data_IF_404353532281
#
_entry.id   IF_404353532281
#
_cell.length_a   1.000
_cell.length_b   1.000
_cell.length_c   1.000
_cell.angle_alpha   90.00
_cell.angle_beta   90.00
_cell.angle_gamma   90.00
#
_symmetry.space_group_name_H-M   'P 1'
#
loop_
_entity.id
_entity.type
_entity.pdbx_description
1 polymer ?
#
# COMPACT_ATOMS: atom_id res chain seq x y z
N UNK A 1 18.86 15.28 -7.60
CA UNK A 1 19.45 15.82 -8.76
C UNK A 1 18.29 15.71 -9.58
N UNK A 2 17.36 14.43 -10.14
CA UNK A 2 16.96 14.52 -10.86
C UNK A 2 15.33 15.47 -10.78
N UNK A 3 15.07 15.98 -10.33
CA UNK A 3 13.57 16.41 -9.80
C UNK A 3 13.73 18.51 -10.49
N UNK A 4 12.84 18.76 -11.44
CA UNK A 4 12.60 20.10 -11.31
C UNK A 4 11.64 20.68 -11.46
N UNK A 5 11.54 21.87 -11.07
CA UNK A 5 9.93 22.63 -11.08
C UNK A 5 9.13 22.27 -9.85
N UNK A 6 9.84 22.06 -8.78
CA UNK A 6 9.48 22.35 -7.93
C UNK A 6 8.78 23.38 -7.08
N UNK A 7 7.83 23.80 -6.00
CA UNK A 7 6.98 24.93 -5.54
C UNK A 7 7.47 25.12 -3.88
N UNK A 8 7.75 26.19 -3.39
CA UNK A 8 7.82 26.19 -2.58
C UNK A 8 6.51 27.03 -1.22
N UNK A 9 5.27 26.44 -0.94
CA UNK A 9 4.83 27.16 0.52
C UNK A 9 5.20 26.19 1.53
N UNK A 10 5.42 27.14 2.53
CA UNK A 10 6.42 26.43 3.59
C UNK A 10 6.04 27.17 4.72
N UNK A 11 5.84 26.90 6.31
CA UNK A 11 6.16 27.39 7.53
C UNK A 11 7.71 28.09 7.52
N UNK A 12 8.64 27.73 7.22
CA UNK A 12 10.26 27.63 7.04
C UNK A 12 10.99 27.47 5.71
N UNK A 13 11.02 28.95 5.78
CA UNK A 13 12.06 28.89 4.49
C UNK A 13 13.51 28.77 5.39
N UNK A 14 14.21 27.83 4.60
CA UNK A 14 15.72 26.98 5.16
C UNK A 14 16.60 27.27 4.02
N UNK A 15 18.31 27.21 4.35
CA UNK A 15 19.37 27.27 3.29
C UNK A 15 18.91 26.41 2.58
N UNK A 16 19.22 25.16 3.10
CA UNK A 16 18.64 23.69 2.06
C UNK A 16 17.56 24.51 1.04
N UNK A 17 16.14 24.82 1.48
CA UNK A 17 15.51 25.61 0.03
C UNK A 17 16.08 26.45 -0.89
N UNK A 18 17.10 27.59 -0.26
CA UNK A 18 17.85 28.23 -0.93
C UNK A 18 18.89 27.79 -1.93
N UNK A 19 19.28 26.50 -1.62
CA UNK A 19 20.51 25.61 -2.51
C UNK A 19 19.87 25.27 -3.45
N UNK A 20 18.65 24.32 -3.39
CA UNK A 20 18.12 24.16 -4.63
C UNK A 20 16.79 25.73 -5.06
N UNK A 21 16.92 25.99 -4.81
CA UNK A 21 16.99 27.25 -5.57
C UNK A 21 17.80 27.83 -6.62
N UNK A 22 19.29 27.84 -5.77
CA UNK A 22 20.34 28.52 -6.62
C UNK A 22 20.77 27.44 -8.00
N UNK A 23 20.20 25.88 -7.31
CA UNK A 23 20.34 24.84 -8.23
C UNK A 23 19.61 25.08 -9.53
N UNK A 24 18.79 26.13 -9.27
CA UNK A 24 17.36 25.76 -10.07
C UNK A 24 16.45 24.52 -10.33
N UNK A 25 16.54 24.00 -9.52
CA UNK A 25 15.18 22.51 -9.05
C UNK A 25 13.68 23.39 -8.62
N UNK A 26 14.20 24.23 -8.14
CA UNK A 26 12.57 25.38 -7.28
C UNK A 26 12.93 26.87 -8.22
N UNK A 27 11.61 26.29 -9.05
CA UNK A 27 11.40 27.42 -10.18
C UNK A 27 9.88 27.96 -9.99
N UNK A 28 8.78 27.49 -9.09
CA UNK A 28 7.63 27.86 -7.93
C UNK A 28 6.49 27.93 -9.45
N UNK A 29 6.85 27.86 -11.24
CA UNK A 29 6.40 27.96 -12.10
C UNK A 29 4.94 26.98 -12.01
N UNK A 30 5.01 26.00 -11.08
CA UNK A 30 4.04 24.81 -11.37
C UNK A 30 3.03 24.94 -10.42
N UNK A 31 2.80 25.96 -9.36
CA UNK A 31 2.19 25.79 -8.08
C UNK A 31 0.54 26.05 -8.49
N UNK A 32 0.29 26.63 -9.21
CA UNK A 32 -1.41 26.85 -9.54
C UNK A 32 -1.77 27.42 -8.71
N UNK A 33 -0.91 28.24 -7.70
CA UNK A 33 -1.02 29.28 -6.77
C UNK A 33 0.07 29.86 -6.44
N UNK A 34 0.37 31.35 -5.92
CA UNK A 34 1.38 32.04 -6.15
C UNK A 34 2.57 31.81 -6.93
N UNK A 35 2.45 31.59 -8.14
CA UNK A 35 3.54 30.74 -9.09
C UNK A 35 4.58 31.77 -8.82
N UNK A 36 5.76 31.62 -9.16
CA UNK A 36 6.42 32.24 -9.04
C UNK A 36 7.62 32.86 -8.26
N UNK A 37 6.72 32.31 -6.81
CA UNK A 37 7.14 32.61 -5.38
C UNK A 37 7.31 31.72 -4.75
N UNK A 38 8.30 31.76 -3.49
CA UNK A 38 8.38 30.61 -2.56
C UNK A 38 8.46 32.04 -1.49
N UNK A 39 6.74 31.33 -0.67
CA UNK A 39 5.98 31.71 0.04
C UNK A 39 6.40 30.65 1.48
N UNK A 40 6.34 31.82 2.55
CA UNK A 40 6.89 31.09 3.88
C UNK A 40 6.54 32.26 4.83
N UNK A 41 5.92 31.60 6.26
CA UNK A 41 5.92 32.51 7.70
C UNK A 41 6.90 33.41 7.92
N UNK A 42 7.84 32.37 8.06
CA UNK A 42 9.37 32.61 9.05
C UNK A 42 10.08 32.16 8.04
N UNK A 43 11.96 32.41 8.18
CA UNK A 43 13.05 31.73 7.75
C UNK A 43 13.88 31.83 8.88
N UNK A 44 14.31 30.45 8.52
CA UNK A 44 15.53 29.17 9.78
C UNK A 44 16.80 29.05 8.96
N UNK A 45 17.94 29.57 8.91
CA UNK A 45 19.13 29.75 8.64
C UNK A 45 20.20 29.97 8.78
N UNK A 46 21.31 30.12 8.38
CA UNK A 46 22.69 30.74 8.09
C UNK A 46 22.83 31.96 7.65
N UNK A 47 23.74 32.92 7.78
CA UNK A 47 23.79 34.11 7.22
C UNK A 47 23.65 34.47 5.41
N UNK A 48 24.40 33.35 4.78
CA UNK A 48 23.82 33.10 3.52
C UNK A 48 22.27 33.25 3.13
N UNK A 49 21.55 32.66 3.78
CA UNK A 49 19.90 32.59 3.69
C UNK A 49 19.65 33.96 3.94
N UNK A 50 19.97 34.75 5.00
CA UNK A 50 19.30 36.02 4.91
C UNK A 50 20.03 36.33 3.86
N UNK A 51 21.01 36.78 3.40
CA UNK A 51 21.65 37.52 2.70
C UNK A 51 20.67 37.32 1.32
N UNK A 52 20.28 35.83 0.96
CA UNK A 52 19.57 36.03 -0.43
C UNK A 52 17.93 35.82 -0.44
N UNK A 53 17.13 36.37 0.95
CA UNK A 53 16.21 36.71 1.08
C UNK A 53 16.54 38.46 1.41
N UNK A 54 16.98 39.17 1.46
CA UNK A 54 17.41 40.54 1.22
C UNK A 54 16.81 41.00 0.16
N UNK A 55 15.59 41.85 -0.09
CA UNK A 55 15.11 42.17 -1.35
C UNK A 55 14.71 41.75 -2.46
N UNK A 56 14.40 40.11 -2.28
CA UNK A 56 14.30 39.39 -3.15
C UNK A 56 13.27 39.19 -3.39
N UNK A 57 12.63 39.60 -4.98
CA UNK A 57 11.23 39.86 -5.59
C UNK A 57 10.37 38.32 -5.40
N UNK A 58 11.73 37.26 -5.40
CA UNK A 58 11.10 35.55 -5.74
C UNK A 58 10.60 35.44 -4.29
N UNK A 59 10.72 35.96 -3.08
CA UNK A 59 10.67 35.56 -1.70
C UNK A 59 9.39 36.50 -0.87
N UNK A 60 7.59 35.57 -0.82
CA UNK A 60 6.92 36.28 -0.02
C UNK A 60 7.22 36.12 1.21
N UNK A 61 6.97 36.90 2.30
CA UNK A 61 6.53 36.31 3.42
C UNK A 61 5.13 36.53 3.64
N UNK A 62 4.39 35.78 4.24
CA UNK A 62 2.98 36.42 4.91
C UNK A 62 2.85 35.59 6.13
N UNK A 63 1.86 36.24 7.10
CA UNK A 63 1.30 35.58 7.77
C UNK A 63 1.19 33.84 8.52
N UNK A 64 0.93 33.71 9.41
CA UNK A 64 1.12 32.26 9.68
C UNK A 64 -0.56 31.37 9.52
N UNK A 65 -1.23 32.72 9.62
CA UNK A 65 -3.22 32.32 9.50
C UNK A 65 -3.07 32.35 7.68
N UNK A 66 -2.48 32.62 6.79
CA UNK A 66 -2.31 32.23 5.58
C UNK A 66 -1.17 31.24 5.04
N UNK A 67 -0.43 31.12 5.51
CA UNK A 67 0.35 30.15 5.35
C UNK A 67 -0.05 28.81 5.23
N UNK A 68 -0.41 28.88 6.82
CA UNK A 68 -0.78 27.40 7.57
C UNK A 68 -2.15 27.13 7.49
N UNK A 69 -2.70 28.08 6.32
CA UNK A 69 -4.64 27.88 6.37
C UNK A 69 -4.60 26.83 5.62
N UNK A 70 -5.14 25.60 6.39
CA UNK A 70 -5.30 24.35 5.17
C UNK A 70 -6.07 24.74 3.47
N UNK A 71 -6.94 25.49 3.35
CA UNK A 71 -8.03 26.03 2.56
C UNK A 71 -6.86 26.71 1.32
N UNK A 72 -5.66 27.44 2.36
CA UNK A 72 -4.99 27.91 0.75
C UNK A 72 -3.92 26.63 0.30
N UNK A 73 -3.09 26.43 1.35
CA UNK A 73 -2.30 24.80 1.14
C UNK A 73 -3.48 24.09 -0.07
N UNK A 74 -4.30 23.58 0.08
CA UNK A 74 -5.03 22.91 -0.38
C UNK A 74 -5.01 23.31 -2.29
N UNK A 75 -4.80 24.84 -2.41
CA UNK A 75 -4.83 25.47 -3.80
C UNK A 75 -3.75 25.24 -4.30
N UNK A 76 -2.61 24.32 -4.18
CA UNK A 76 -1.82 24.05 -4.78
C UNK A 76 -1.45 23.14 -5.04
N UNK A 77 -1.03 22.64 -6.39
CA UNK A 77 -0.83 21.34 -7.11
C UNK A 77 0.04 20.52 -6.59
N UNK A 78 -0.59 19.23 -6.62
CA UNK A 78 0.32 18.61 -5.63
C UNK A 78 1.02 18.63 -4.67
N UNK A 79 0.56 19.62 -3.69
CA UNK A 79 0.84 19.75 -2.54
C UNK A 79 1.92 18.52 -1.74
N UNK A 80 3.42 18.77 -1.41
CA UNK A 80 3.95 17.46 -0.52
C UNK A 80 4.19 18.37 0.87
N UNK A 81 3.42 17.36 1.87
CA UNK A 81 4.17 17.89 3.53
C UNK A 81 4.51 16.61 4.00
N UNK A 82 6.03 17.44 4.00
CA UNK A 82 6.69 15.99 5.04
C UNK A 82 6.97 16.77 6.58
N UNK A 83 6.32 15.99 7.29
CA UNK A 83 7.04 16.30 8.67
C UNK A 83 7.45 15.15 9.46
N UNK A 84 8.38 15.47 10.19
CA UNK A 84 9.35 14.36 10.96
C UNK A 84 8.38 14.55 12.57
N UNK A 85 8.29 12.98 13.10
CA UNK A 85 7.65 12.95 14.16
C UNK A 85 8.67 11.82 15.34
N UNK A 86 8.06 11.82 16.73
CA UNK A 86 8.55 11.12 17.56
C UNK A 86 8.59 9.81 17.93
N UNK A 87 7.42 9.39 17.46
CA UNK A 87 6.87 8.22 17.85
C UNK A 87 5.47 7.69 17.13
N UNK A 88 5.09 6.51 16.73
CA UNK A 88 3.43 6.18 16.23
C UNK A 88 3.50 4.91 17.21
N UNK A 89 2.19 4.58 17.35
CA UNK A 89 1.46 3.43 17.73
C UNK A 89 1.04 2.91 15.93
N UNK A 90 0.76 1.25 17.10
CA UNK A 90 0.38 0.26 15.82
C UNK A 90 -0.57 0.49 15.39
N UNK A 91 -1.86 1.39 15.67
CA UNK A 91 -3.09 1.64 15.26
C UNK A 91 -2.60 3.54 14.28
N UNK A 92 -1.35 3.84 14.08
CA UNK A 92 -1.02 4.81 13.57
C UNK A 92 -1.36 6.25 14.06
N UNK A 93 -1.73 6.39 15.61
CA UNK A 93 -0.95 7.70 16.22
C UNK A 93 -0.21 8.19 16.21
N UNK A 94 0.35 9.34 16.46
CA UNK A 94 1.33 10.11 16.38
C UNK A 94 1.62 11.26 17.33
N UNK A 95 3.04 10.69 17.66
CA UNK A 95 3.32 11.62 19.01
C UNK A 95 4.40 12.30 18.26
N UNK A 96 4.79 13.67 17.78
CA UNK A 96 4.98 14.66 17.25
C UNK A 96 6.14 15.70 18.38
N UNK A 97 5.73 15.77 19.46
CA UNK A 97 6.00 16.53 20.69
C UNK A 97 6.98 16.36 21.53
N UNK A 98 7.61 17.28 21.93
CA UNK A 98 8.82 16.71 23.30
C UNK A 98 8.18 15.98 24.18
N UNK A 99 9.13 15.24 24.90
CA UNK A 99 8.77 14.71 26.21
C UNK A 99 7.59 15.01 27.38
N UNK A 100 6.72 14.41 28.14
CA UNK A 100 5.92 14.98 29.02
C UNK A 100 6.21 16.27 30.16
N UNK A 101 8.02 15.67 30.40
CA UNK A 101 8.34 16.35 31.45
C UNK A 101 9.56 17.48 31.08
N UNK A 102 9.70 17.69 29.71
CA UNK A 102 10.28 19.27 28.88
C UNK A 102 9.63 19.85 28.70
N UNK A 103 8.04 20.33 28.28
CA UNK A 103 7.18 21.23 27.79
C UNK A 103 7.58 22.21 27.22
N UNK A 104 8.82 21.94 26.24
CA UNK A 104 9.58 22.64 25.25
C UNK A 104 9.15 22.16 23.94
N UNK A 105 7.32 22.09 23.87
CA UNK A 105 7.15 22.28 21.90
C UNK A 105 5.68 22.86 22.24
N UNK A 106 5.21 23.28 21.21
CA UNK A 106 3.65 23.53 21.22
C UNK A 106 3.25 22.75 19.84
N UNK A 107 1.98 22.44 19.39
CA UNK A 107 1.21 22.21 18.28
C UNK A 107 1.92 23.01 17.51
N UNK A 108 2.97 22.65 15.96
CA UNK A 108 3.57 23.17 15.01
C UNK A 108 2.22 23.22 14.35
N UNK A 109 2.84 23.86 13.33
CA UNK A 109 2.13 23.73 11.98
C UNK A 109 1.45 22.37 10.83
N UNK A 110 2.00 21.46 11.41
CA UNK A 110 1.90 20.08 11.26
C UNK A 110 0.71 19.83 10.94
N UNK A 111 -0.55 19.83 11.83
CA UNK A 111 -1.52 19.57 10.95
C UNK A 111 -2.20 20.43 10.15
N UNK A 112 -1.76 21.32 10.19
CA UNK A 112 -2.22 22.34 8.76
C UNK A 112 -1.67 21.97 7.84
N UNK A 113 -0.72 21.93 7.43
CA UNK A 113 -0.62 20.82 6.18
C UNK A 113 -0.65 19.71 6.33
N UNK A 114 -0.65 18.97 6.81
CA UNK A 114 -1.18 17.47 6.43
C UNK A 114 -2.55 17.41 6.17
N UNK A 115 -3.44 18.53 6.30
CA UNK A 115 -5.31 18.49 6.12
C UNK A 115 -4.97 18.74 4.93
N UNK A 116 -3.92 20.32 4.39
CA UNK A 116 -3.97 20.96 3.34
C UNK A 116 -3.25 20.04 1.90
N UNK A 117 -2.22 19.35 2.44
CA UNK A 117 -1.48 18.64 1.41
C UNK A 117 -2.66 17.38 1.21
N UNK A 118 -4.02 16.94 1.82
CA UNK A 118 -4.45 16.33 1.73
C UNK A 118 -5.81 16.35 0.88
N UNK A 119 -5.81 17.87 0.80
CA UNK A 119 -6.76 18.25 0.16
C UNK A 119 -6.49 18.31 -0.85
N UNK A 120 -5.67 18.61 -1.62
CA UNK A 120 -4.73 19.31 -2.26
C UNK A 120 -4.71 18.29 -3.70
N UNK A 121 -4.87 18.44 -4.96
CA UNK A 121 -5.12 17.56 -6.19
C UNK A 121 -3.66 17.30 -6.07
N UNK A 122 -4.06 15.51 -6.20
CA UNK A 122 -2.47 14.49 -6.30
C UNK A 122 -1.67 14.98 -5.21
N UNK A 123 -1.88 15.79 -3.90
CA UNK A 123 -1.14 15.83 -2.83
C UNK A 123 -0.82 14.88 -2.10
N UNK A 124 -0.03 14.64 -0.77
CA UNK A 124 0.45 14.02 -0.24
C UNK A 124 1.08 14.19 0.74
N UNK A 125 0.68 13.92 2.29
CA UNK A 125 1.20 13.76 3.73
C UNK A 125 1.81 12.96 3.99
N UNK A 126 3.24 13.22 4.27
CA UNK A 126 4.25 11.94 4.67
C UNK A 126 4.81 12.19 5.80
N UNK A 127 4.83 11.41 6.65
CA UNK A 127 5.43 11.05 8.19
C UNK A 127 6.58 10.67 8.10
N UNK A 128 7.68 11.31 8.71
CA UNK A 128 9.10 10.65 8.94
C UNK A 128 9.46 10.45 10.33
N UNK A 129 9.89 9.27 10.14
CA UNK A 129 10.94 9.26 11.52
C UNK A 129 11.83 7.83 11.49
N UNK A 130 12.94 7.95 12.23
CA UNK A 130 13.78 6.87 12.02
C UNK A 130 13.14 5.32 12.89
N UNK A 131 13.57 4.27 12.73
CA UNK A 131 12.69 3.18 12.95
C UNK A 131 13.14 3.23 14.47
N UNK A 132 13.92 3.60 15.09
CA UNK A 132 14.66 3.67 16.60
C UNK A 132 14.81 4.97 16.98
N UNK A 133 15.10 4.92 18.09
CA UNK A 133 16.17 5.59 19.15
C UNK A 133 17.33 6.56 18.14
N UNK A 134 17.91 7.14 18.65
CA UNK A 134 19.21 7.91 18.64
C UNK A 134 20.64 6.01 19.24
N UNK A 135 20.26 5.73 19.97
CA UNK A 135 20.99 4.31 20.63
C UNK A 135 20.37 3.33 19.94
N UNK A 136 19.44 3.34 18.99
CA UNK A 136 18.99 2.24 18.42
C UNK A 136 18.19 1.09 18.98
N UNK A 137 18.23 1.54 20.42
CA UNK A 137 17.56 -0.07 21.65
C UNK A 137 16.57 0.39 21.96
N UNK A 138 15.96 1.32 21.28
CA UNK A 138 14.01 1.54 21.69
C UNK A 138 13.76 1.80 19.99
N UNK A 139 12.52 1.17 19.92
CA UNK A 139 12.00 1.03 18.56
C UNK A 139 11.13 2.60 18.92
N UNK A 140 10.78 3.24 18.07
CA UNK A 140 10.30 4.54 17.62
C UNK A 140 8.75 4.13 17.41
N UNK A 141 8.20 3.19 16.47
CA UNK A 141 7.14 2.43 16.62
C UNK A 141 6.63 1.63 17.90
N UNK A 142 5.68 2.16 18.24
CA UNK A 142 5.41 1.07 19.84
C UNK A 142 3.65 0.39 19.71
N UNK A 143 3.44 -0.40 20.96
CA UNK A 143 2.17 -0.66 20.63
C UNK A 143 0.80 0.08 21.02
N UNK A 144 1.18 0.87 21.93
CA UNK A 144 0.30 1.85 22.00
C UNK A 144 1.19 3.32 22.73
N UNK A 145 0.69 4.56 22.38
CA UNK A 145 1.08 5.78 22.73
C UNK A 145 0.53 5.86 24.26
N UNK A 146 1.40 5.65 25.42
CA UNK A 146 0.61 5.89 26.70
C UNK A 146 1.43 6.66 26.87
N UNK A 147 2.31 7.61 27.47
CA UNK A 147 3.53 8.04 27.86
C UNK A 147 3.46 9.81 26.94
N UNK A 148 2.77 9.52 25.89
CA UNK A 148 3.40 11.16 24.99
C UNK A 148 1.70 11.78 24.53
N UNK A 149 1.81 12.89 24.59
CA UNK A 149 0.14 13.57 23.84
C UNK A 149 0.34 12.95 22.43
N UNK A 150 -0.68 12.45 21.28
CA UNK A 150 -1.30 12.49 20.38
C UNK A 150 -1.26 13.51 19.95
N UNK A 151 -0.08 13.99 19.07
CA UNK A 151 -0.20 15.19 18.59
C UNK A 151 -1.02 15.30 16.91
N UNK A 152 -1.34 14.08 16.43
CA UNK A 152 -1.77 13.75 15.02
C UNK A 152 -2.17 12.18 15.09
N UNK A 153 -3.85 12.79 15.19
CA UNK A 153 -5.05 11.47 15.46
C UNK A 153 -4.91 10.86 14.50
N UNK A 154 -4.69 9.53 14.44
CA UNK A 154 -4.52 8.33 13.53
C UNK A 154 -5.79 8.87 12.12
N UNK A 155 -6.70 9.24 12.32
CA UNK A 155 -7.66 9.46 10.98
C UNK A 155 -6.60 10.75 9.88
N UNK A 156 -6.22 11.51 10.70
CA UNK A 156 -5.67 12.27 9.79
C UNK A 156 -4.02 12.42 8.85
N UNK A 157 -3.57 10.46 9.09
CA UNK A 157 -1.97 10.14 9.23
C UNK A 157 -2.62 9.29 7.79
N UNK A 158 -1.89 9.78 6.34
CA UNK A 158 -1.64 9.54 5.46
C UNK A 158 -0.35 8.26 5.19
N UNK A 159 0.93 8.62 4.64
CA UNK A 159 2.11 8.08 4.65
C UNK A 159 2.73 8.43 5.62
N UNK A 160 3.94 7.28 6.04
CA UNK A 160 5.04 7.02 7.07
C UNK A 160 5.47 6.23 6.50
N UNK A 161 6.95 6.99 6.71
CA UNK A 161 8.53 6.29 6.39
C UNK A 161 9.35 5.84 7.45
N UNK A 162 10.32 5.17 7.51
CA UNK A 162 11.22 4.79 7.88
C UNK A 162 12.52 4.23 7.24
N UNK A 163 13.81 4.17 7.35
CA UNK A 163 14.59 3.52 6.91
C UNK A 163 14.35 2.31 5.78
N UNK A 164 13.07 1.85 6.50
CA UNK A 164 13.34 0.20 6.33
C UNK A 164 11.81 0.29 5.43
N UNK A 165 11.15 1.23 5.48
CA UNK A 165 10.17 1.86 3.76
C UNK A 165 9.12 2.87 4.07
N UNK A 166 8.05 2.41 3.12
CA UNK A 166 6.59 3.32 3.33
C UNK A 166 5.44 2.83 3.12
N UNK A 167 4.98 3.21 4.18
CA UNK A 167 3.32 2.61 3.77
C UNK A 167 2.36 3.63 3.76
N UNK A 168 1.12 3.09 3.28
CA UNK A 168 0.41 3.92 3.50
C UNK A 168 -1.18 3.67 4.28
N UNK A 169 -1.75 4.63 5.46
CA UNK A 169 -2.36 4.42 6.84
C UNK A 169 -3.87 4.24 6.49
N UNK A 170 -3.91 5.55 4.89
CA UNK A 170 -4.99 6.13 4.14
C UNK A 170 -6.14 5.27 4.24
N UNK A 171 -7.10 5.03 4.86
CA UNK A 171 -8.00 4.05 4.80
C UNK A 171 -8.17 2.32 5.08
N UNK A 172 -7.06 2.28 6.05
CA UNK A 172 -6.70 0.99 6.34
C UNK A 172 -7.09 0.75 7.51
N UNK A 173 -7.84 -0.99 8.26
CA UNK A 173 -8.60 -1.24 9.17
C UNK A 173 -7.17 -1.05 10.49
N UNK A 174 -7.41 -1.24 11.27
CA UNK A 174 -6.53 -1.14 12.31
C UNK A 174 -5.18 -2.91 12.74
N UNK A 175 -6.43 -3.42 11.92
CA UNK A 175 -5.35 -4.69 12.11
C UNK A 175 -4.52 -4.48 10.54
N UNK A 176 -4.56 -3.98 9.60
CA UNK A 176 -4.09 -3.57 8.65
C UNK A 176 -3.01 -2.31 8.71
N UNK A 177 -3.03 -1.59 9.22
CA UNK A 177 -2.28 -0.28 9.61
C UNK A 177 -1.30 -0.98 11.24
N UNK A 178 -1.54 -1.92 11.96
CA UNK A 178 -0.26 -2.65 12.81
C UNK A 178 0.35 -3.73 11.86
N UNK A 179 0.24 -4.39 10.73
CA UNK A 179 1.11 -4.98 10.12
C UNK A 179 1.65 -4.33 9.44
N UNK A 180 1.48 -3.11 8.66
CA UNK A 180 1.79 -2.20 7.75
C UNK A 180 3.11 -1.29 8.77
N UNK A 181 2.67 -0.62 9.73
CA UNK A 181 3.70 -0.46 10.78
C UNK A 181 4.93 -1.11 11.07
N UNK A 182 4.45 -2.39 11.78
CA UNK A 182 5.39 -3.59 11.73
C UNK A 182 6.44 -3.95 10.44
N UNK A 183 5.66 -3.78 9.40
CA UNK A 183 6.58 -3.65 8.60
C UNK A 183 7.45 -2.70 7.95
N UNK A 184 7.60 -1.18 8.60
CA UNK A 184 8.54 -0.53 8.35
C UNK A 184 9.16 -0.84 9.81
N UNK A 185 8.85 -1.05 10.73
CA UNK A 185 9.69 -1.48 11.95
C UNK A 185 11.78 -1.69 11.63
N UNK A 186 11.97 -1.41 12.79
CA UNK A 186 13.25 -2.04 12.85
C UNK A 186 13.35 -3.59 13.33
N UNK A 187 13.98 -4.67 11.98
CA UNK A 187 14.05 -5.94 12.57
C UNK A 187 13.69 -6.42 13.75
N UNK A 188 15.10 -6.36 14.67
CA UNK A 188 14.59 -6.70 16.28
C UNK A 188 13.64 -6.65 16.94
N UNK A 189 12.96 -5.71 16.53
CA UNK A 189 11.69 -5.30 17.65
C UNK A 189 10.27 -5.82 16.67
N UNK A 190 10.31 -5.90 15.60
CA UNK A 190 9.11 -6.89 14.79
C UNK A 190 8.48 -7.74 15.64
N UNK A 191 9.20 -8.95 16.03
CA UNK A 191 8.39 -9.51 17.22
C UNK A 191 7.71 -9.21 17.79
N UNK A 192 8.82 -8.52 18.85
CA UNK A 192 7.83 -8.10 19.98
C UNK A 192 6.50 -7.16 20.04
N UNK A 193 6.72 -6.29 18.76
CA UNK A 193 5.42 -5.48 18.24
C UNK A 193 4.08 -6.12 17.71
N UNK A 194 4.60 -7.68 16.79
CA UNK A 194 3.74 -8.43 16.42
C UNK A 194 2.38 -9.04 17.94
N UNK A 195 3.38 -9.38 18.69
CA UNK A 195 3.15 -10.23 19.81
C UNK A 195 2.45 -9.24 20.81
N UNK A 196 3.10 -7.92 20.71
CA UNK A 196 1.84 -6.99 21.67
C UNK A 196 0.31 -6.04 20.59
N UNK A 197 0.92 -6.61 19.32
CA UNK A 197 -0.24 -6.78 18.43
C UNK A 197 -1.33 -7.14 18.45
N UNK A 198 -1.40 -8.78 19.16
CA UNK A 198 -1.55 -9.96 19.38
C UNK A 198 -2.49 -9.62 20.53
N UNK A 199 -1.66 -9.42 22.06
CA UNK A 199 -2.72 -9.17 22.93
C UNK A 199 -3.10 -8.11 22.95
N UNK A 200 -2.89 -7.19 22.07
CA UNK A 200 -4.54 -5.93 21.74
C UNK A 200 -5.40 -6.38 21.44
N UNK A 201 -5.49 -7.65 20.51
CA UNK A 201 -6.67 -7.71 19.59
C UNK A 201 -6.59 -7.84 18.34
N UNK A 202 -5.37 -7.08 18.10
CA UNK A 202 -5.27 -7.01 16.22
C UNK A 202 -5.10 -7.13 15.40
N UNK A 203 -5.07 -8.88 15.92
CA UNK A 203 -4.86 -9.45 14.96
C UNK A 203 -5.49 -11.37 15.29
N UNK A 204 -5.75 -12.20 14.82
CA UNK A 204 -6.45 -13.67 15.15
C UNK A 204 -5.46 -14.22 15.90
N UNK A 205 -6.04 -14.80 16.94
CA UNK A 205 -4.94 -15.87 17.75
C UNK A 205 -3.78 -16.53 16.97
N UNK A 206 -4.33 -17.28 15.63
CA UNK A 206 -3.88 -18.57 15.35
C UNK A 206 -2.79 -17.86 14.25
N UNK A 207 -2.28 -16.73 14.02
CA UNK A 207 -1.30 -16.61 12.91
C UNK A 207 -0.09 -16.21 12.92
N UNK A 208 1.10 -17.65 13.03
CA UNK A 208 2.71 -17.09 13.09
C UNK A 208 3.52 -15.75 12.84
N UNK A 209 4.22 -15.25 12.88
CA UNK A 209 4.53 -13.75 12.92
C UNK A 209 5.80 -14.17 11.35
N UNK A 210 6.07 -15.57 10.97
CA UNK A 210 6.97 -16.22 9.60
C UNK A 210 5.72 -15.71 8.99
N UNK A 211 4.53 -16.05 8.89
CA UNK A 211 3.52 -15.97 7.70
C UNK A 211 3.36 -14.28 7.93
N UNK A 212 3.54 -13.65 8.66
CA UNK A 212 3.23 -11.85 8.71
C UNK A 212 4.62 -10.73 8.06
N UNK A 213 5.76 -11.33 8.45
CA UNK A 213 6.70 -10.86 7.95
C UNK A 213 6.91 -10.52 6.32
N UNK A 214 6.68 -11.96 5.98
CA UNK A 214 6.69 -12.48 4.84
C UNK A 214 4.67 -11.68 4.12
N UNK A 215 3.49 -11.52 4.80
CA UNK A 215 2.71 -10.59 4.74
C UNK A 215 2.82 -9.42 4.46
N UNK A 216 4.19 -8.82 4.19
CA UNK A 216 4.05 -7.63 3.78
C UNK A 216 3.29 -6.74 2.06
N UNK A 217 2.49 -6.16 2.13
CA UNK A 217 1.57 -5.90 1.35
C UNK A 217 2.57 -5.84 -0.30
N UNK A 218 2.89 -6.90 -1.25
CA UNK A 218 3.77 -6.25 -2.26
C UNK A 218 2.68 -5.08 -3.09
N UNK A 219 2.93 -4.03 -3.07
CA UNK A 219 2.39 -3.07 -3.93
C UNK A 219 3.15 -3.06 -5.25
N UNK A 220 4.13 -4.10 -5.76
CA UNK A 220 4.72 -3.74 -6.87
C UNK A 220 3.52 -4.56 -8.14
N UNK A 221 2.48 -5.40 -6.78
CA UNK A 221 1.71 -6.22 -7.90
C UNK A 221 0.48 -5.12 -8.19
N UNK A 222 0.17 -4.49 -7.69
CA UNK A 222 -0.66 -3.04 -8.15
C UNK A 222 -0.76 -2.37 -9.45
N UNK A 223 -1.50 -2.85 -10.16
CA UNK A 223 -1.70 -2.03 -11.05
C UNK A 223 -2.97 -1.41 -11.82
N UNK A 224 -3.35 -0.37 -12.40
CA UNK A 224 -4.71 0.53 -12.83
C UNK A 224 -4.43 -0.09 -14.32
N UNK A 225 -5.59 -0.97 -14.81
CA UNK A 225 -5.16 -1.10 -16.31
C UNK A 225 -6.81 -0.83 -16.81
N UNK A 226 -7.11 -0.34 -17.91
CA UNK A 226 -8.15 0.26 -18.89
C UNK A 226 -8.49 -1.20 -19.62
N UNK A 227 -9.85 -1.35 -19.24
CA UNK A 227 -10.66 -2.33 -20.15
C UNK A 227 -11.93 -1.57 -20.46
N UNK A 228 -12.34 -1.75 -21.61
CA UNK A 228 -13.39 -1.15 -22.65
C UNK A 228 -13.77 0.01 -21.91
N UNK A 229 -12.94 0.68 -21.70
CA UNK A 229 -13.14 2.15 -20.89
C UNK A 229 -12.84 2.92 -19.65
N UNK A 230 -12.99 1.12 -18.82
CA UNK A 230 -13.27 1.47 -17.63
C UNK A 230 -11.90 1.16 -16.60
N UNK A 231 -11.84 1.86 -15.54
CA UNK A 231 -10.43 1.46 -14.97
C UNK A 231 -10.58 0.21 -13.89
N UNK A 232 -9.86 -0.66 -14.05
CA UNK A 232 -9.55 -1.32 -13.49
C UNK A 232 -7.90 -1.89 -12.45
N UNK A 233 -8.48 -2.16 -11.59
CA UNK A 233 -7.37 -2.05 -10.28
C UNK A 233 -7.27 -3.54 -10.03
N UNK A 234 -5.80 -4.00 -10.33
CA UNK A 234 -5.57 -5.40 -10.17
C UNK A 234 -4.35 -5.43 -9.26
N UNK A 235 -4.71 -5.76 -7.94
CA UNK A 235 -3.85 -5.90 -6.90
C UNK A 235 -4.03 -7.22 -5.62
N UNK A 236 -3.49 -7.42 -5.04
CA UNK A 236 -3.25 -8.36 -3.91
C UNK A 236 -4.58 -8.17 -2.73
N UNK A 237 -5.02 -8.80 -2.71
CA UNK A 237 -6.33 -9.10 -1.96
C UNK A 237 -5.75 -8.41 -0.59
N UNK A 238 -6.53 -7.86 0.68
CA UNK A 238 -6.50 -7.66 1.96
C UNK A 238 -7.42 -8.07 2.74
N UNK A 239 -6.84 -8.05 4.36
CA UNK A 239 -7.82 -9.03 5.21
C UNK A 239 -8.71 -8.41 4.81
N UNK A 240 -9.45 -6.97 4.71
CA UNK A 240 -10.83 -6.45 4.35
C UNK A 240 -11.72 -7.01 3.59
N UNK A 241 -10.37 -7.57 2.47
CA UNK A 241 -11.82 -8.18 0.95
C UNK A 241 -12.57 -9.09 1.73
N UNK A 242 -12.59 -9.94 2.27
CA UNK A 242 -13.25 -10.51 2.65
C UNK A 242 -15.15 -10.64 2.46
N UNK A 243 -15.47 -9.46 2.72
CA UNK A 243 -16.91 -9.72 2.29
C UNK A 243 -16.91 -8.83 0.49
N UNK A 244 -15.96 -8.42 -0.14
CA UNK A 244 -16.03 -8.14 -1.59
C UNK A 244 -16.08 -9.45 -2.53
N UNK A 245 -15.08 -10.52 -1.80
CA UNK A 245 -14.43 -11.68 -2.47
C UNK A 245 -16.02 -12.48 -2.01
N UNK A 246 -16.91 -12.66 -0.68
CA UNK A 246 -18.11 -13.18 -0.50
C UNK A 246 -18.77 -12.84 -1.46
N UNK A 247 -19.27 -11.08 -1.75
CA UNK A 247 -20.07 -10.90 -2.71
C UNK A 247 -19.37 -11.19 -4.48
N UNK A 248 -18.71 -11.10 -4.74
CA UNK A 248 -18.02 -11.63 -5.77
C UNK A 248 -18.38 -13.20 -6.29
N UNK A 249 -18.10 -13.86 -5.29
CA UNK A 249 -18.65 -15.45 -5.50
C UNK A 249 -20.35 -15.96 -5.15
N UNK A 250 -21.26 -14.75 -4.64
CA UNK A 250 -22.22 -15.00 -4.76
C UNK A 250 -22.93 -14.31 -5.72
N UNK A 251 -22.29 -13.51 -6.96
CA UNK A 251 -22.74 -13.02 -8.16
C UNK A 251 -22.33 -14.12 -9.19
N UNK A 252 -21.50 -15.30 -9.09
CA UNK A 252 -20.96 -16.17 -10.03
C UNK A 252 -22.39 -17.40 -10.38
N UNK A 253 -21.89 -17.72 -11.89
CA UNK A 253 -23.05 -18.39 -12.49
C UNK A 253 -22.73 -19.51 -11.46
N UNK A 254 -24.01 -20.85 -11.71
CA UNK A 254 -23.42 -22.28 -10.83
C UNK A 254 -22.35 -22.94 -11.76
N UNK A 255 -22.19 -22.92 -12.75
CA UNK A 255 -21.29 -23.65 -13.47
C UNK A 255 -19.98 -23.10 -13.30
N UNK A 256 -19.80 -21.79 -13.07
CA UNK A 256 -18.54 -20.85 -12.36
C UNK A 256 -18.17 -21.75 -11.11
N UNK A 257 -19.40 -22.08 -10.09
CA UNK A 257 -18.88 -22.16 -8.80
C UNK A 257 -18.68 -23.44 -8.67
N UNK A 258 -19.02 -24.45 -9.32
CA UNK A 258 -18.80 -25.63 -9.82
C UNK A 258 -17.27 -26.04 -10.01
N UNK A 259 -17.07 -25.33 -10.97
CA UNK A 259 -15.34 -24.99 -11.53
C UNK A 259 -14.74 -24.50 -10.66
N UNK A 260 -14.80 -23.79 -9.92
CA UNK A 260 -14.03 -23.24 -8.92
C UNK A 260 -13.92 -24.24 -7.88
N UNK A 261 -14.57 -24.72 -6.85
CA UNK A 261 -15.23 -25.42 -6.11
C UNK A 261 -14.75 -27.08 -6.35
N UNK A 262 -15.18 -27.56 -7.27
CA UNK A 262 -15.19 -28.96 -7.43
C UNK A 262 -16.68 -29.53 -6.70
N UNK A 263 -17.37 -28.61 -6.48
CA UNK A 263 -18.54 -29.16 -6.34
C UNK A 263 -19.90 -27.69 -6.41
N UNK A 264 -21.25 -27.93 -6.12
CA UNK A 264 -21.85 -27.23 -5.75
C UNK A 264 -22.26 -26.39 -4.44
N UNK A 265 -21.89 -25.08 -4.58
CA UNK A 265 -21.65 -24.50 -3.51
C UNK A 265 -22.93 -23.01 -3.23
N UNK A 266 -23.55 -23.07 -2.69
CA UNK A 266 -24.73 -22.05 -2.66
C UNK A 266 -24.24 -20.88 -1.05
N UNK A 267 -23.48 -21.40 -0.03
CA UNK A 267 -23.15 -20.56 0.69
C UNK A 267 -21.67 -20.08 1.01
N UNK A 268 -21.02 -18.97 1.11
CA UNK A 268 -20.47 -18.97 1.30
C UNK A 268 -19.61 -17.93 2.83
N UNK A 269 -19.32 -18.86 3.73
CA UNK A 269 -19.33 -18.21 5.16
C UNK A 269 -17.86 -17.55 5.61
N UNK A 270 -18.22 -16.48 6.50
CA UNK A 270 -16.86 -15.81 6.90
C UNK A 270 -15.23 -16.30 6.81
N UNK A 271 -15.48 -17.75 7.70
CA UNK A 271 -14.58 -18.51 8.33
C UNK A 271 -13.94 -19.43 6.93
N UNK A 272 -14.78 -19.43 5.56
CA UNK A 272 -14.15 -19.99 4.64
C UNK A 272 -13.09 -18.98 3.93
N UNK A 273 -13.61 -17.86 3.79
CA UNK A 273 -13.53 -16.47 3.25
C UNK A 273 -11.97 -16.44 3.59
N UNK A 274 -12.05 -16.67 4.69
CA UNK A 274 -10.59 -16.32 5.77
C UNK A 274 -9.33 -17.30 5.13
N UNK A 275 -9.53 -18.58 4.61
CA UNK A 275 -8.16 -18.58 3.48
C UNK A 275 -7.53 -17.98 2.74
N UNK A 276 -8.83 -16.95 1.86
CA UNK A 276 -8.65 -16.20 0.63
C UNK A 276 -8.17 -15.38 0.79
N UNK A 277 -8.14 -14.48 2.56
CA UNK A 277 -7.81 -12.99 2.44
C UNK A 277 -6.66 -13.32 3.21
N UNK A 278 -6.58 -14.41 3.82
CA UNK A 278 -5.16 -14.95 5.14
C UNK A 278 -4.08 -15.46 3.94
N UNK A 279 -3.35 -14.52 2.71
CA UNK A 279 -2.05 -14.88 2.21
C UNK A 279 -0.93 -14.07 3.01
N UNK A 280 0.23 -14.87 3.54
CA UNK A 280 1.37 -14.23 3.31
C UNK A 280 2.31 -13.45 2.17
N UNK A 281 1.54 -13.78 0.61
CA UNK A 281 2.27 -13.24 -0.58
C UNK A 281 2.91 -13.93 -1.11
N UNK A 282 3.66 -14.88 -0.28
CA UNK A 282 4.49 -16.34 -0.81
C UNK A 282 4.13 -17.31 -0.91
N UNK A 283 3.67 -18.32 -0.03
CA UNK A 283 3.04 -19.43 -0.09
C UNK A 283 1.72 -19.61 -0.54
N UNK A 284 0.44 -18.25 -0.22
CA UNK A 284 -0.36 -18.26 -0.81
C UNK A 284 -0.59 -16.83 -0.93
N UNK A 285 -1.33 -16.31 -2.52
CA UNK A 285 -1.20 -15.29 -3.02
C UNK A 285 -2.46 -15.15 -4.13
N UNK A 286 -3.71 -14.22 -3.48
CA UNK A 286 -4.76 -13.73 -4.10
C UNK A 286 -4.55 -12.89 -4.87
N UNK A 287 -4.81 -12.31 -6.10
CA UNK A 287 -5.48 -11.40 -6.74
C UNK A 287 -6.27 -10.97 -7.09
N UNK A 288 -7.16 -9.80 -6.66
CA UNK A 288 -7.77 -9.30 -7.21
C UNK A 288 -8.49 -8.26 -8.43
N UNK A 289 -9.45 -8.38 -9.12
CA UNK A 289 -9.61 -7.27 -10.26
C UNK A 289 -10.84 -6.62 -9.39
N UNK A 290 -10.41 -5.29 -9.39
CA UNK A 290 -11.48 -4.18 -8.83
C UNK A 290 -11.80 -3.29 -9.59
N UNK A 291 -13.12 -2.90 -9.43
CA UNK A 291 -13.84 -1.58 -10.17
C UNK A 291 -14.71 -0.64 -9.10
N UNK A 292 -14.36 0.34 -9.68
CA UNK A 292 -15.50 1.87 -8.94
C UNK A 292 -14.51 2.33 -7.85
N UNK A 293 -15.01 3.35 -7.48
CA UNK A 293 -14.14 4.59 -6.43
C UNK A 293 -13.16 3.54 -5.56
N UNK A 294 -12.16 3.76 -4.89
CA UNK A 294 -11.38 3.40 -4.02
C UNK A 294 -12.17 3.18 -2.62
N UNK A 295 -11.79 2.68 -1.73
CA UNK A 295 -12.83 2.34 -0.69
C UNK A 295 -13.86 1.43 -1.01
N UNK A 296 -14.57 2.25 -2.06
CA UNK A 296 -15.95 1.26 -2.45
C UNK A 296 -15.99 0.13 -3.70
N UNK A 297 -15.02 0.00 -4.11
CA UNK A 297 -14.29 -0.70 -5.63
C UNK A 297 -15.33 -2.13 -4.82
N UNK A 298 -15.63 -3.02 -6.27
CA UNK A 298 -16.87 -4.06 -6.42
C UNK A 298 -15.78 -5.03 -6.79
N UNK A 299 -15.35 -6.16 -6.62
CA UNK A 299 -14.32 -7.30 -6.81
C UNK A 299 -14.77 -8.31 -7.88
N UNK A 300 -14.19 -8.01 -9.41
CA UNK A 300 -14.81 -8.38 -10.57
C UNK A 300 -14.04 -9.73 -10.98
N UNK A 301 -12.61 -10.04 -10.70
CA UNK A 301 -12.38 -11.57 -10.56
C UNK A 301 -11.21 -11.60 -9.14
N UNK A 302 -11.66 -12.80 -9.32
CA UNK A 302 -10.09 -13.31 -8.29
C UNK A 302 -9.38 -14.39 -8.96
N UNK A 303 -8.22 -14.13 -8.73
CA UNK A 303 -6.68 -15.26 -9.26
C UNK A 303 -6.21 -15.32 -7.84
N UNK A 304 -5.95 -16.69 -7.78
CA UNK A 304 -5.37 -17.11 -6.47
C UNK A 304 -4.21 -18.00 -6.78
N UNK A 305 -3.47 -18.41 -5.27
CA UNK A 305 -2.43 -19.64 -5.99
C UNK A 305 -2.03 -20.01 -4.67
N UNK A 306 -2.01 -21.51 -4.45
CA UNK A 306 -1.81 -21.89 -2.90
C UNK A 306 -0.53 -22.84 -3.23
N UNK A 307 0.89 -22.96 -2.69
CA UNK A 307 1.83 -23.61 -3.03
C UNK A 307 1.28 -25.13 -2.34
N UNK A 308 2.06 -26.25 -2.92
CA UNK A 308 1.98 -27.08 -2.28
C UNK A 308 3.35 -27.97 -2.06
N UNK A 309 4.08 -27.67 -0.63
CA UNK A 309 5.35 -27.65 -0.65
C UNK A 309 6.06 -29.03 -0.97
N UNK A 310 5.47 -30.18 -0.72
CA UNK A 310 5.77 -31.41 -1.09
C UNK A 310 6.38 -31.58 -2.81
N UNK A 311 5.81 -31.09 -3.29
CA UNK A 311 6.14 -30.70 -5.46
C UNK A 311 6.86 -28.85 -5.70
N UNK A 312 6.96 -28.53 -4.53
CA UNK A 312 7.29 -26.60 -4.95
C UNK A 312 6.54 -26.47 -6.30
N UNK A 313 5.13 -26.27 -5.92
CA UNK A 313 4.29 -26.37 -7.62
C UNK A 313 3.39 -25.16 -6.46
N UNK A 314 2.73 -23.93 -7.11
CA UNK A 314 1.68 -23.79 -6.79
C UNK A 314 0.10 -23.76 -7.71
N UNK A 315 -0.73 -24.30 -6.93
CA UNK A 315 -2.42 -24.41 -7.49
C UNK A 315 -2.86 -23.26 -7.83
N UNK A 316 -3.18 -22.83 -8.96
CA UNK A 316 -3.99 -21.85 -9.45
C UNK A 316 -5.53 -21.95 -9.37
N UNK A 317 -5.86 -20.75 -9.10
CA UNK A 317 -7.47 -21.46 -9.42
C UNK A 317 -8.36 -19.24 -9.53
N UNK A 318 -9.03 -19.39 -10.45
CA UNK A 318 -9.82 -18.28 -11.16
C UNK A 318 -11.44 -18.54 -10.55
N UNK A 319 -11.68 -17.23 -10.63
CA UNK A 319 -13.13 -16.77 -11.45
C UNK A 319 -13.33 -15.35 -11.30
N UNK A 320 -14.63 -14.94 -12.19
CA UNK A 320 -14.35 -13.74 -13.00
C UNK A 320 -16.33 -13.84 -13.20
N UNK A 321 -16.74 -12.67 -12.72
CA UNK A 321 -18.18 -11.87 -13.39
C UNK A 321 -18.21 -12.40 -14.37
N UNK A 322 -19.34 -12.58 -14.54
CA UNK A 322 -20.19 -12.43 -16.15
C UNK A 322 -20.14 -11.68 -17.05
N UNK A 323 -20.59 -10.36 -16.65
CA UNK A 323 -19.79 -9.16 -17.13
C UNK A 323 -18.67 -8.95 -17.88
N UNK A 324 -17.85 -9.79 -17.02
CA UNK A 324 -16.36 -9.36 -17.72
C UNK A 324 -15.71 -10.56 -17.67
N UNK A 325 -16.32 -11.68 -18.31
CA UNK A 325 -15.75 -13.11 -19.11
C UNK A 325 -15.19 -12.32 -20.01
N UNK A 326 -14.18 -13.35 -20.98
CA UNK A 326 -13.66 -13.03 -22.74
C UNK A 326 -12.75 -11.36 -22.84
N UNK A 327 -12.98 -10.76 -21.11
CA UNK A 327 -12.00 -9.72 -21.20
C UNK A 327 -10.66 -9.81 -20.73
N UNK A 328 -10.20 -11.10 -20.89
CA UNK A 328 -8.45 -11.21 -20.91
C UNK A 328 -8.15 -11.13 -19.40
N UNK A 329 -9.18 -10.65 -18.44
CA UNK A 329 -8.98 -10.61 -16.71
C UNK A 329 -7.96 -12.08 -16.49
N UNK A 330 -8.61 -13.66 -16.47
CA UNK A 330 -7.91 -14.57 -16.32
C UNK A 330 -6.66 -14.54 -16.53
N UNK A 331 -6.65 -14.36 -17.85
CA UNK A 331 -4.83 -14.10 -18.68
C UNK A 331 -3.87 -13.30 -17.55
N UNK A 332 -4.19 -12.23 -17.48
CA UNK A 332 -3.79 -10.83 -16.94
C UNK A 332 -3.45 -11.41 -15.33
N UNK A 333 -4.54 -11.73 -14.42
CA UNK A 333 -4.03 -12.57 -13.33
C UNK A 333 -3.15 -13.70 -13.13
N UNK A 334 -3.64 -14.66 -14.28
CA UNK A 334 -2.33 -15.98 -14.42
C UNK A 334 -1.07 -15.58 -14.80
N UNK A 335 -0.75 -14.60 -15.67
CA UNK A 335 0.01 -14.00 -15.72
C UNK A 335 1.20 -13.24 -14.68
N UNK A 336 0.17 -12.81 -13.70
CA UNK A 336 0.58 -12.19 -12.53
C UNK A 336 0.82 -12.92 -11.19
N UNK A 337 0.33 -13.56 -11.23
CA UNK A 337 0.20 -14.66 -10.43
C UNK A 337 2.17 -15.69 -10.65
N UNK A 338 1.98 -15.80 -11.97
CA UNK A 338 3.45 -16.91 -11.97
C UNK A 338 4.59 -15.85 -12.32
N UNK A 339 4.46 -14.69 -12.57
CA UNK A 339 5.59 -13.75 -12.16
C UNK A 339 6.21 -13.48 -10.48
N UNK A 340 4.43 -13.71 -9.62
CA UNK A 340 4.86 -14.07 -8.59
C UNK A 340 5.33 -15.00 -7.83
N UNK A 341 4.65 -15.97 -8.07
CA UNK A 341 5.73 -17.15 -7.89
C UNK A 341 6.87 -17.51 -8.38
N UNK A 342 7.30 -17.04 -9.41
CA UNK A 342 8.88 -16.86 -10.14
C UNK A 342 9.73 -16.08 -8.91
N UNK A 343 9.27 -15.20 -8.37
CA UNK A 343 10.13 -14.54 -7.73
C UNK A 343 10.13 -14.76 -6.50
N UNK A 344 9.31 -15.20 -5.69
CA UNK A 344 8.99 -16.32 -4.74
C UNK A 344 10.05 -17.42 -4.51
N UNK A 345 10.48 -17.90 -5.68
CA UNK A 345 11.11 -19.03 -6.25
C UNK A 345 10.15 -20.38 -6.01
N UNK A 346 9.34 -20.76 -6.11
CA UNK A 346 8.26 -21.54 -6.92
C UNK A 346 8.37 -21.99 -8.20
N UNK A 347 8.70 -23.41 -7.80
CA UNK A 347 9.28 -24.21 -9.13
C UNK A 347 8.23 -24.07 -10.76
N UNK A 348 7.11 -23.72 -10.58
CA UNK A 348 5.82 -24.10 -11.58
C UNK A 348 4.74 -24.03 -11.18
N UNK A 349 3.58 -23.96 -12.02
CA UNK A 349 2.06 -23.83 -11.83
C UNK A 349 1.30 -25.11 -11.84
N UNK A 350 0.96 -25.59 -11.03
CA UNK A 350 -0.38 -26.84 -11.21
C UNK A 350 -1.86 -26.33 -11.24
N UNK A 351 -2.70 -27.11 -12.27
CA UNK A 351 -4.42 -26.68 -12.17
C UNK A 351 -4.89 -27.81 -12.00
N UNK A 352 -5.97 -28.41 -11.25
CA UNK A 352 -7.20 -28.66 -11.37
C UNK A 352 -8.31 -28.42 -12.07
N UNK A 353 -8.68 -28.70 -13.13
CA UNK A 353 -9.49 -28.80 -13.81
C UNK A 353 -10.62 -29.76 -14.67
N UNK A 354 -12.00 -29.78 -14.71
CA UNK A 354 -12.44 -30.48 -15.58
C UNK A 354 -12.13 -30.85 -17.28
N UNK A 355 -12.50 -31.95 -17.59
CA UNK A 355 -11.99 -31.83 -18.97
C UNK A 355 -12.43 -31.49 -20.44
N UNK A 356 -14.19 -30.96 -19.77
CA UNK A 356 -14.73 -29.97 -20.58
C UNK A 356 -14.75 -28.10 -20.13
N UNK A 357 -13.59 -28.36 -19.26
CA UNK A 357 -13.28 -26.64 -18.99
C UNK A 357 -12.49 -26.23 -20.19
N UNK A 358 -12.75 -25.70 -21.11
CA UNK A 358 -11.97 -25.28 -22.31
C UNK A 358 -11.39 -23.89 -21.93
N UNK A 359 -12.39 -23.06 -21.17
CA UNK A 359 -11.82 -21.79 -20.64
C UNK A 359 -10.57 -22.03 -19.79
N UNK A 360 -10.91 -22.64 -18.89
CA UNK A 360 -9.63 -23.28 -18.35
C UNK A 360 -8.03 -23.78 -19.17
N UNK A 361 -8.50 -24.83 -19.80
CA UNK A 361 -7.52 -25.25 -20.58
C UNK A 361 -6.99 -24.02 -21.47
N UNK A 362 -7.45 -23.32 -21.97
CA UNK A 362 -7.28 -22.39 -22.77
C UNK A 362 -6.47 -21.41 -22.17
N UNK A 363 -6.61 -21.11 -20.82
CA UNK A 363 -5.96 -19.71 -19.86
C UNK A 363 -4.99 -20.12 -20.03
N UNK A 364 -5.12 -21.65 -19.06
CA UNK A 364 -3.51 -22.13 -18.94
C UNK A 364 -2.40 -22.32 -19.74
N UNK A 365 -2.77 -22.77 -21.20
CA UNK A 365 -2.09 -22.71 -21.82
C UNK A 365 -1.75 -21.16 -22.48
N UNK A 366 -1.90 -20.02 -22.26
CA UNK A 366 -1.47 -18.39 -22.59
C UNK A 366 -0.47 -18.57 -21.82
N UNK A 367 0.23 -19.23 -20.49
CA UNK A 367 1.46 -18.88 -20.09
C UNK A 367 2.99 -19.52 -21.19
N UNK A 368 3.49 -19.14 -20.92
CA UNK A 368 4.54 -18.76 -22.23
C UNK A 368 6.08 -20.16 -21.62
N UNK A 369 5.33 -21.38 -21.23
CA UNK A 369 6.26 -22.16 -20.43
C UNK A 369 5.43 -23.52 -21.11
N UNK A 370 5.98 -24.48 -21.51
CA UNK A 370 5.78 -26.01 -22.10
C UNK A 370 4.63 -26.51 -20.45
N UNK A 371 3.70 -27.11 -21.30
CA UNK A 371 2.56 -27.54 -20.16
C UNK A 371 2.17 -29.12 -20.64
N UNK A 372 2.27 -29.71 -19.36
CA UNK A 372 1.95 -31.06 -19.57
C UNK A 372 0.62 -31.15 -19.30
N UNK A 373 -0.17 -32.26 -19.64
CA UNK A 373 -1.62 -32.51 -19.41
C UNK A 373 -1.62 -34.30 -19.22
N UNK A 374 -2.28 -34.00 -17.92
CA UNK A 374 -2.38 -35.66 -17.18
C UNK A 374 -3.76 -35.61 -16.93
N UNK A 375 -4.49 -36.55 -17.11
CA UNK A 375 -5.88 -37.29 -16.55
C UNK A 375 -5.57 -38.20 -15.46
N UNK A 376 -6.15 -37.93 -14.51
CA UNK A 376 -6.13 -38.40 -12.90
C UNK A 376 -7.30 -38.84 -12.29
N UNK A 377 -8.01 -40.13 -12.27
CA UNK A 377 -9.62 -40.11 -11.92
C UNK A 377 -9.98 -39.30 -13.39
N UNK A 378 -10.92 -38.42 -12.57
CA UNK A 378 -12.31 -37.17 -13.30
C UNK A 378 -11.42 -36.44 -13.94
N UNK A 379 -10.70 -35.74 -12.90
CA UNK A 379 -10.32 -34.21 -13.45
C UNK A 379 -8.56 -34.62 -14.15
N UNK A 380 -8.36 -33.25 -15.02
CA UNK A 380 -7.32 -33.16 -16.19
C UNK A 380 -6.48 -31.92 -15.00
N UNK A 381 -5.15 -32.50 -14.78
CA UNK A 381 -4.34 -32.37 -14.33
C UNK A 381 -3.01 -31.08 -15.20
N UNK A 382 -3.08 -30.19 -15.39
CA UNK A 382 -2.09 -29.15 -15.94
C UNK A 382 -1.23 -28.59 -15.22
N UNK A 383 0.09 -29.06 -15.56
CA UNK A 383 1.09 -28.66 -14.99
C UNK A 383 2.11 -27.72 -15.93
N UNK A 384 3.03 -26.40 -15.56
CA UNK A 384 4.25 -26.20 -16.00
C UNK A 384 5.09 -26.01 -15.23
N UNK A 385 6.38 -26.01 -15.24
CA UNK A 385 7.56 -25.21 -14.97
C UNK A 385 8.12 -24.32 -15.35
N UNK A 386 8.78 -23.33 -14.66
CA UNK A 386 8.91 -22.13 -14.70
C UNK A 386 10.51 -22.56 -15.63
N UNK A 387 11.61 -23.39 -15.42
CA UNK A 387 12.53 -23.50 -15.91
C UNK A 387 12.21 -24.59 -17.19
N UNK A 388 10.95 -24.33 -17.92
CA UNK A 388 10.72 -24.89 -19.23
C UNK A 388 10.23 -24.15 -20.16
N UNK A 389 10.77 -23.16 -21.07
CA UNK A 389 9.83 -22.15 -21.33
C UNK A 389 9.67 -22.78 -23.50
N UNK A 390 8.54 -22.59 -23.68
CA UNK A 390 8.03 -22.66 -24.96
C UNK A 390 8.86 -22.78 -25.57
N UNK A 391 8.97 -23.36 -26.97
CA UNK A 391 10.10 -23.34 -28.41
C UNK A 391 9.53 -21.80 -29.11
#
# INVERSE_FOLDING_TARGET
QDKSDLGIHTQYLTSDIMHLYSAGVITNRCKGFNDGKMVASAAIGDANLYEFIHDNPAVEFHPSDYVNNPSIIARHNRMVALNVVTAMDLTGQVAADSLPYTQFSGVTGMMDFIRGATQAEGGKSILLMPATDATGKKSRIVPLLNDRAIVIPRGDVHYVATEYGVVNLFGKSFQERALAMISIAHPDFRDELFFEAKKMGLFSQERTLTESIHGIYPVELEENIKIDGEIVTIRPAKPIDERRIQEHFYTLDKNDVISRFFHEKTTFLRKEMQGITQIDYVNNLTLLAVVGEFGFGRVVAVGEYLIEESKNLAEVAFSVSRAWQGKKLGKILLHKLAEAAKKNGISGLIAFTNHDNKGMIRLFETLPYQINKKFEEDVLVLTCRFDQPKS
#
